data_IF_599833278042
#
_entry.id   IF_599833278042
#
_cell.length_a   1.000
_cell.length_b   1.000
_cell.length_c   1.000
_cell.angle_alpha   90.00
_cell.angle_beta   90.00
_cell.angle_gamma   90.00
#
_symmetry.space_group_name_H-M   'P 1'
#
loop_
_entity.id
_entity.type
_entity.pdbx_description
1 polymer ?
#
# COMPACT_ATOMS: atom_id res chain seq x y z
N UNK A 1 24.57 -11.43 4.12
CA UNK A 1 23.27 -10.62 4.16
C UNK A 1 21.97 -11.87 3.41
N UNK A 2 21.14 -11.93 4.64
CA UNK A 2 19.77 -12.58 4.58
C UNK A 2 19.00 -12.37 3.03
N UNK A 3 18.84 -13.69 2.56
CA UNK A 3 17.75 -13.22 1.42
C UNK A 3 16.44 -13.60 2.44
N UNK A 4 15.84 -12.03 2.10
CA UNK A 4 14.73 -12.09 3.43
C UNK A 4 13.08 -12.32 2.26
N UNK A 5 12.70 -13.39 1.83
CA UNK A 5 11.72 -13.62 1.02
C UNK A 5 10.51 -12.84 1.71
N UNK A 6 9.59 -12.38 0.93
CA UNK A 6 8.56 -11.18 1.18
C UNK A 6 6.94 -12.31 0.31
N UNK A 7 7.41 -12.80 -0.16
CA UNK A 7 6.72 -13.43 -1.75
C UNK A 7 5.87 -14.37 -0.90
N UNK A 8 5.75 -14.72 0.29
CA UNK A 8 4.93 -15.85 0.91
C UNK A 8 3.92 -15.89 1.38
N UNK A 9 3.39 -14.02 0.87
CA UNK A 9 1.82 -13.99 1.32
C UNK A 9 1.57 -12.46 0.87
N UNK A 10 0.32 -12.41 0.13
CA UNK A 10 0.22 -11.53 -0.95
C UNK A 10 0.08 -10.12 -0.23
N UNK A 11 1.13 -9.18 -1.04
CA UNK A 11 0.76 -7.80 -0.34
C UNK A 11 -0.96 -7.40 -0.63
N UNK A 12 -0.57 -6.28 0.83
CA UNK A 12 -2.41 -6.04 1.01
C UNK A 12 -2.92 -5.21 0.34
N UNK A 13 -2.35 -3.92 -0.45
CA UNK A 13 -2.09 -3.08 -1.29
C UNK A 13 -2.83 -3.73 -2.55
N UNK A 14 -2.14 -5.41 -3.20
CA UNK A 14 -2.68 -6.14 -3.91
C UNK A 14 -4.45 -6.88 -3.81
N UNK A 15 -4.21 -7.23 -2.54
CA UNK A 15 -4.91 -7.90 -2.34
C UNK A 15 -6.91 -6.65 -2.23
N UNK A 16 -5.95 -5.56 -1.68
CA UNK A 16 -7.08 -4.56 -1.73
C UNK A 16 -7.46 -4.15 -3.48
N UNK A 17 -6.65 -4.26 -4.24
CA UNK A 17 -6.87 -3.91 -5.90
C UNK A 17 -7.92 -5.21 -5.86
N UNK A 18 -7.45 -6.45 -6.20
CA UNK A 18 -9.06 -7.17 -6.10
C UNK A 18 -10.51 -6.96 -5.39
N UNK A 19 -10.14 -6.50 -4.48
CA UNK A 19 -11.53 -6.23 -3.55
C UNK A 19 -12.16 -4.68 -4.19
N UNK A 20 -11.64 -3.96 -4.71
CA UNK A 20 -11.70 -2.92 -6.11
C UNK A 20 -12.34 -3.59 -7.35
N UNK A 21 -11.60 -4.34 -7.45
CA UNK A 21 -11.92 -5.04 -8.98
C UNK A 21 -13.93 -5.59 -8.62
N UNK A 22 -13.63 -6.55 -7.45
CA UNK A 22 -14.51 -6.85 -6.54
C UNK A 22 -15.64 -6.30 -6.74
N UNK A 23 -15.53 -5.05 -5.99
CA UNK A 23 -16.60 -4.16 -6.01
C UNK A 23 -17.72 -3.62 -7.09
N UNK A 24 -16.31 -2.93 -8.23
CA UNK A 24 -16.71 -2.16 -9.31
C UNK A 24 -17.56 -3.61 -10.51
N UNK A 25 -16.63 -4.71 -10.47
CA UNK A 25 -17.78 -6.11 -11.34
C UNK A 25 -19.10 -6.23 -10.25
N UNK A 26 -19.18 -6.09 -9.00
CA UNK A 26 -20.71 -6.43 -8.70
C UNK A 26 -21.43 -5.57 -9.04
N UNK A 27 -21.03 -4.19 -8.61
CA UNK A 27 -22.10 -3.48 -9.11
C UNK A 27 -22.45 -3.08 -10.85
N UNK A 28 -21.55 -3.66 -11.17
CA UNK A 28 -21.35 -4.17 -13.13
C UNK A 28 -22.55 -4.52 -13.21
N UNK A 29 -22.79 -5.84 -12.46
CA UNK A 29 -23.21 -7.08 -12.46
C UNK A 29 -24.95 -7.07 -11.66
N UNK A 30 -24.90 -6.54 -11.01
CA UNK A 30 -25.40 -7.26 -9.65
C UNK A 30 -26.88 -6.41 -10.25
N UNK A 31 -28.38 -7.53 -9.81
CA UNK A 31 -29.73 -7.20 -10.30
C UNK A 31 -30.30 -5.81 -9.50
N UNK A 32 -29.68 -5.60 -8.16
CA UNK A 32 -30.17 -4.99 -6.92
C UNK A 32 -29.48 -3.58 -7.44
N UNK A 33 -28.45 -3.28 -7.98
CA UNK A 33 -27.46 -2.23 -8.00
C UNK A 33 -28.13 -0.98 -8.47
N UNK A 34 -28.30 0.35 -8.09
CA UNK A 34 -28.86 1.05 -8.36
C UNK A 34 -28.26 2.16 -9.62
N UNK A 35 -26.99 1.20 -10.15
CA UNK A 35 -26.25 1.88 -10.84
C UNK A 35 -26.28 1.21 -12.34
N UNK A 36 -27.24 0.46 -12.41
CA UNK A 36 -27.39 -0.26 -13.72
C UNK A 36 -26.67 0.27 -14.66
N UNK A 37 -26.04 -0.03 -15.48
CA UNK A 37 -25.58 0.75 -16.78
C UNK A 37 -23.98 1.63 -16.62
N UNK A 38 -24.12 2.55 -15.33
CA UNK A 38 -23.29 3.27 -14.73
C UNK A 38 -22.04 2.63 -14.13
N UNK A 39 -20.88 3.06 -14.74
CA UNK A 39 -19.54 2.95 -13.93
C UNK A 39 -19.69 3.57 -12.39
N UNK A 40 -19.52 2.81 -11.63
CA UNK A 40 -19.00 3.17 -9.80
C UNK A 40 -17.54 3.38 -9.45
N UNK A 41 -16.90 4.18 -8.72
CA UNK A 41 -16.00 4.97 -8.21
C UNK A 41 -16.07 4.07 -7.00
N UNK A 42 -15.07 3.42 -6.76
CA UNK A 42 -15.36 3.23 -5.17
C UNK A 42 -14.40 4.53 -4.45
N UNK A 43 -15.04 5.05 -3.25
CA UNK A 43 -14.44 6.42 -2.91
C UNK A 43 -13.98 6.24 -1.43
N UNK A 44 -14.21 5.02 -0.59
CA UNK A 44 -13.72 4.33 0.80
C UNK A 44 -13.79 3.15 0.82
N UNK A 45 -12.51 2.85 1.26
CA UNK A 45 -11.92 1.39 1.56
C UNK A 45 -12.24 1.44 3.54
N UNK A 46 -12.54 0.38 4.38
CA UNK A 46 -12.22 0.13 5.40
C UNK A 46 -12.00 -1.07 5.76
N UNK A 47 -10.58 -1.38 5.48
CA UNK A 47 -10.03 -3.23 5.86
C UNK A 47 -9.66 -3.56 6.99
N UNK A 48 -9.91 -4.76 7.45
CA UNK A 48 -9.35 -5.23 8.36
C UNK A 48 -8.26 -6.54 7.60
N UNK A 49 -7.34 -6.76 7.78
CA UNK A 49 -6.42 -7.76 7.71
C UNK A 49 -6.70 -8.92 8.82
N UNK A 50 -7.33 -9.74 8.78
CA UNK A 50 -7.72 -10.68 10.25
C UNK A 50 -6.77 -11.96 9.95
N UNK A 51 -6.36 -12.38 8.99
CA UNK A 51 -5.13 -13.34 8.43
C UNK A 51 -4.59 -13.37 7.28
N UNK A 52 -3.25 -13.86 7.09
CA UNK A 52 -2.77 -14.09 6.23
C UNK A 52 -3.10 -14.04 5.14
N UNK A 53 -3.38 -13.91 3.73
CA UNK A 53 -3.47 -14.86 2.94
C UNK A 53 -2.89 -15.03 1.99
N UNK A 54 -2.66 -16.19 1.09
CA UNK A 54 -1.78 -17.22 0.68
C UNK A 54 -1.41 -17.22 -1.10
N UNK A 55 -0.76 -17.27 -1.45
CA UNK A 55 -0.96 -17.38 -3.30
C UNK A 55 -1.94 -18.95 -3.41
N UNK A 56 -3.13 -18.83 -4.24
CA UNK A 56 -3.75 -19.62 -4.65
C UNK A 56 -5.22 -18.76 -4.58
N UNK A 57 -6.47 -20.02 -4.78
CA UNK A 57 -7.70 -19.72 -4.85
C UNK A 57 -7.93 -18.74 -3.47
N UNK A 58 -9.40 -17.90 -3.92
CA UNK A 58 -9.85 -17.29 -2.60
C UNK A 58 -11.39 -17.25 -3.03
N UNK A 59 -12.51 -17.49 -2.15
CA UNK A 59 -13.70 -16.88 -2.11
C UNK A 59 -13.65 -15.72 -1.71
N UNK A 60 -14.64 -15.09 -2.63
CA UNK A 60 -14.92 -13.29 -2.84
C UNK A 60 -16.46 -13.10 -2.33
N UNK A 61 -16.87 -12.58 -1.03
CA UNK A 61 -18.22 -12.34 -0.47
C UNK A 61 -18.61 -11.10 -0.40
N UNK A 62 -19.82 -10.94 -0.73
CA UNK A 62 -20.61 -9.26 -1.25
C UNK A 62 -21.77 -9.80 -0.64
N UNK A 63 -21.90 -8.11 0.64
CA UNK A 63 -23.40 -8.52 1.11
C UNK A 63 -23.77 -7.06 1.02
N UNK A 64 -24.66 -6.97 0.23
CA UNK A 64 -25.24 -5.58 0.26
C UNK A 64 -25.54 -4.82 1.79
N UNK A 65 -25.15 -3.98 1.99
CA UNK A 65 -24.95 -3.30 3.43
C UNK A 65 -26.67 -1.80 3.24
N UNK A 66 -26.01 -1.17 1.77
CA UNK A 66 -26.89 0.18 1.84
C UNK A 66 -26.59 0.49 0.32
N UNK A 67 -28.02 0.38 -0.71
CA UNK A 67 -28.01 0.74 -2.01
C UNK A 67 -28.31 2.24 -2.03
N UNK A 68 -28.09 3.12 -2.50
CA UNK A 68 -28.18 4.27 -2.74
C UNK A 68 -27.93 5.08 -4.13
N UNK A 69 -28.58 5.70 -4.77
CA UNK A 69 -28.57 6.59 -6.18
C UNK A 69 -27.14 7.22 -5.71
N UNK A 70 -26.77 7.63 -4.56
CA UNK A 70 -25.59 8.75 -4.31
C UNK A 70 -24.51 8.09 -3.95
N UNK A 71 -24.89 7.07 -2.98
CA UNK A 71 -23.65 6.49 -2.38
C UNK A 71 -24.50 5.07 -2.02
N UNK A 72 -23.20 3.83 -2.53
CA UNK A 72 -24.25 2.31 -2.13
C UNK A 72 -22.71 1.82 -1.18
N UNK A 73 -23.06 1.38 -0.49
CA UNK A 73 -21.87 0.49 0.80
C UNK A 73 -22.32 -1.10 0.89
N UNK A 74 -20.88 -1.69 0.47
CA UNK A 74 -20.75 -2.81 0.50
C UNK A 74 -20.20 -3.67 1.85
N UNK A 75 -20.34 -4.71 1.99
CA UNK A 75 -19.30 -5.21 3.24
C UNK A 75 -19.20 -6.51 2.00
N UNK A 76 -17.53 -6.79 2.26
CA UNK A 76 -16.67 -7.69 1.44
C UNK A 76 -15.98 -8.46 2.56
N UNK A 77 -15.85 -9.94 1.90
CA UNK A 77 -14.79 -10.63 2.59
C UNK A 77 -13.90 -11.49 1.57
N UNK A 78 -13.09 -11.63 2.28
CA UNK A 78 -11.87 -12.54 1.63
C UNK A 78 -11.71 -13.77 2.23
N UNK A 79 -12.00 -14.67 1.95
CA UNK A 79 -11.59 -16.31 2.31
C UNK A 79 -11.08 -17.04 1.96
N UNK A 80 -10.31 -18.05 2.27
CA UNK A 80 -9.22 -18.98 1.59
C UNK A 80 -9.63 -20.47 2.60
N UNK A 81 -9.39 -21.50 2.12
CA UNK A 81 -9.05 -22.56 2.57
C UNK A 81 -8.25 -22.93 3.21
N UNK A 82 -8.28 -23.26 4.80
CA UNK A 82 -7.20 -23.86 5.16
C UNK A 82 -7.28 -25.20 5.24
N UNK A 83 -5.99 -26.15 5.40
CA UNK A 83 -5.78 -27.15 5.03
C UNK A 83 -6.30 -28.29 5.78
N UNK A 84 -6.60 -27.50 6.83
CA UNK A 84 -7.26 -28.84 8.36
C UNK A 84 -8.47 -27.88 8.82
N UNK A 85 -9.14 -27.03 8.50
CA UNK A 85 -10.25 -26.46 9.04
C UNK A 85 -10.85 -25.61 8.25
N UNK A 86 -11.16 -25.38 7.23
CA UNK A 86 -12.10 -25.30 5.83
C UNK A 86 -11.93 -23.95 5.99
N UNK A 87 -12.74 -23.10 5.26
CA UNK A 87 -12.69 -21.88 4.71
C UNK A 87 -12.76 -20.67 5.92
N UNK A 88 -11.29 -19.38 6.28
CA UNK A 88 -11.09 -18.71 6.93
C UNK A 88 -10.95 -17.74 6.17
N UNK A 89 -11.81 -16.66 6.99
CA UNK A 89 -11.76 -15.23 6.45
C UNK A 89 -10.26 -14.95 6.79
N UNK A 90 -9.25 -14.45 5.72
CA UNK A 90 -8.58 -13.65 5.61
C UNK A 90 -8.50 -11.63 5.59
N UNK A 91 -9.87 -11.56 4.91
CA UNK A 91 -9.76 -10.09 5.15
C UNK A 91 -11.40 -9.91 5.08
N UNK A 92 -11.87 -8.94 5.66
CA UNK A 92 -13.10 -8.62 6.00
C UNK A 92 -13.00 -6.81 6.11
N UNK A 93 -14.00 -6.06 5.33
CA UNK A 93 -14.19 -4.25 5.76
C UNK A 93 -15.48 -4.18 4.87
N UNK A 94 -15.48 -3.04 4.80
CA UNK A 94 -16.57 -2.10 4.23
C UNK A 94 -16.11 -0.74 3.33
N UNK A 95 -16.35 -1.26 2.26
CA UNK A 95 -16.72 -0.33 0.62
C UNK A 95 -17.36 0.09 -0.08
N UNK A 96 -17.11 1.91 0.03
CA UNK A 96 -18.22 2.52 -0.03
C UNK A 96 -18.23 3.24 -1.50
N UNK A 97 -19.19 3.10 -2.72
CA UNK A 97 -18.77 3.43 -3.96
C UNK A 97 -19.99 5.22 -4.28
N UNK A 98 -19.46 5.90 -5.23
CA UNK A 98 -20.46 7.02 -5.78
C UNK A 98 -20.41 6.51 -7.39
N UNK A 99 -21.32 7.19 -8.47
CA UNK A 99 -21.43 7.15 -9.81
C UNK A 99 -19.86 8.15 -10.29
N UNK A 100 -19.29 7.32 -11.21
CA UNK A 100 -18.14 8.19 -11.34
C UNK A 100 -18.59 9.52 -12.11
N UNK A 101 -19.88 10.11 -12.29
CA UNK A 101 -20.53 10.98 -12.73
C UNK A 101 -20.09 12.45 -11.08
N UNK A 102 -20.12 11.91 -10.63
CA UNK A 102 -19.87 12.82 -9.17
C UNK A 102 -18.58 13.46 -9.18
N UNK A 103 -17.68 12.38 -9.41
CA UNK A 103 -16.49 12.79 -8.99
C UNK A 103 -16.05 13.66 -10.46
N UNK A 104 -16.54 13.68 -11.33
CA UNK A 104 -16.18 14.42 -12.60
C UNK A 104 -17.44 15.84 -12.67
N UNK A 105 -18.54 15.78 -12.39
CA UNK A 105 -18.94 17.40 -12.12
C UNK A 105 -19.86 17.62 -10.59
N UNK A 106 -18.87 17.40 -9.79
CA UNK A 106 -19.10 17.85 -7.98
C UNK A 106 -18.27 19.29 -8.35
N UNK A 107 -18.22 20.52 -7.36
CA UNK A 107 -17.81 21.41 -7.07
C UNK A 107 -16.25 20.67 -6.40
N UNK A 108 -15.15 21.06 -6.76
CA UNK A 108 -13.78 21.14 -6.31
C UNK A 108 -13.26 22.19 -5.68
N UNK A 109 -13.04 22.06 -4.18
CA UNK A 109 -11.97 23.54 -3.68
C UNK A 109 -11.21 22.51 -3.09
N UNK A 110 -9.48 23.05 -3.25
CA UNK A 110 -8.20 22.40 -3.29
C UNK A 110 -7.79 23.10 -1.71
N UNK A 111 -7.96 22.16 -0.53
CA UNK A 111 -7.19 22.82 0.79
C UNK A 111 -5.71 23.67 0.53
N UNK A 112 -5.58 23.47 1.62
CA UNK A 112 -3.76 23.72 2.00
C UNK A 112 -3.00 22.45 2.12
N UNK A 113 -2.77 22.20 1.01
CA UNK A 113 -1.76 20.96 0.71
C UNK A 113 -0.25 21.62 0.47
N UNK A 114 0.27 22.35 1.32
CA UNK A 114 1.71 22.38 1.31
C UNK A 114 2.29 21.12 2.27
N UNK A 115 2.87 20.22 1.29
CA UNK A 115 3.78 19.52 2.16
C UNK A 115 4.81 19.72 2.96
N UNK A 116 5.04 19.85 4.23
CA UNK A 116 6.12 19.95 4.54
C UNK A 116 6.69 18.41 5.96
N UNK A 117 7.96 18.71 5.95
CA UNK A 117 8.79 19.77 5.10
C UNK A 117 8.56 19.27 3.63
N UNK A 118 9.20 20.30 2.97
CA UNK A 118 8.89 20.10 1.35
C UNK A 118 9.83 18.69 1.00
N UNK A 119 9.52 18.25 -0.15
CA UNK A 119 9.36 17.05 -1.05
C UNK A 119 11.36 17.59 -1.35
N UNK A 120 11.91 16.05 -2.03
CA UNK A 120 13.34 16.47 -2.44
C UNK A 120 12.97 17.48 -3.65
N UNK A 121 14.10 18.07 -3.97
CA UNK A 121 14.23 18.99 -5.84
C UNK A 121 14.48 18.10 -6.76
N UNK A 122 13.83 18.44 -7.37
CA UNK A 122 14.21 18.30 -8.80
C UNK A 122 15.11 18.75 -9.79
N UNK A 123 15.83 18.95 -10.90
CA UNK A 123 16.83 19.34 -11.47
C UNK A 123 16.41 20.89 -12.05
N UNK A 124 15.29 20.79 -12.32
CA UNK A 124 14.37 22.33 -12.84
C UNK A 124 14.95 23.53 -11.74
N UNK A 125 15.06 24.60 -12.52
CA UNK A 125 14.87 26.06 -12.07
C UNK A 125 13.90 26.20 -10.91
N UNK A 126 12.81 25.46 -10.75
CA UNK A 126 11.56 26.01 -9.71
C UNK A 126 11.88 24.62 -8.70
N UNK A 127 13.04 23.84 -8.58
CA UNK A 127 12.73 23.04 -7.90
C UNK A 127 12.00 21.33 -8.51
N UNK A 128 11.71 21.60 -9.67
CA UNK A 128 10.67 20.60 -10.36
C UNK A 128 11.46 19.16 -10.78
N UNK A 129 10.53 18.46 -11.20
CA UNK A 129 11.19 17.12 -11.64
C UNK A 129 11.25 16.93 -13.22
N UNK A 130 12.78 16.64 -13.67
CA UNK A 130 12.72 15.83 -14.66
C UNK A 130 12.23 14.59 -14.83
N UNK A 131 11.07 14.61 -15.04
CA UNK A 131 10.48 12.98 -15.32
C UNK A 131 11.01 12.30 -16.43
N UNK A 132 11.83 13.24 -18.06
CA UNK A 132 12.82 12.32 -18.93
C UNK A 132 13.70 11.74 -18.30
N UNK A 133 14.87 12.45 -17.46
CA UNK A 133 15.56 12.62 -16.92
C UNK A 133 15.57 11.51 -16.00
N UNK A 134 14.34 11.39 -14.95
CA UNK A 134 14.85 10.30 -13.69
C UNK A 134 13.98 9.11 -14.64
N UNK A 135 13.13 8.83 -15.68
CA UNK A 135 13.10 7.32 -16.20
C UNK A 135 14.12 6.89 -17.35
N UNK A 136 14.86 7.91 -17.73
CA UNK A 136 15.78 7.11 -18.51
C UNK A 136 17.38 6.90 -17.56
N UNK A 137 17.39 7.95 -16.87
CA UNK A 137 19.31 7.85 -16.49
C UNK A 137 18.70 7.00 -14.72
N UNK A 138 17.31 6.95 -13.96
CA UNK A 138 17.20 6.90 -12.79
C UNK A 138 17.60 7.99 -11.90
N UNK A 139 17.61 9.15 -12.49
CA UNK A 139 18.19 10.41 -11.33
C UNK A 139 17.84 11.77 -12.06
N UNK A 140 17.53 12.54 -11.08
CA UNK A 140 16.88 13.96 -11.38
C UNK A 140 16.75 14.90 -9.92
N UNK A 141 17.51 15.60 -9.81
CA UNK A 141 18.06 16.37 -8.46
C UNK A 141 18.28 15.58 -7.58
N UNK A 142 17.87 15.73 -6.42
CA UNK A 142 17.98 14.73 -5.00
C UNK A 142 17.32 13.49 -5.51
N UNK A 143 16.53 13.27 -6.67
CA UNK A 143 15.49 12.11 -6.68
C UNK A 143 16.67 10.69 -7.15
N UNK A 144 16.71 9.69 -6.67
CA UNK A 144 17.41 8.67 -7.21
C UNK A 144 16.71 7.27 -7.26
N UNK A 145 16.73 6.26 -8.32
CA UNK A 145 15.95 5.03 -8.26
C UNK A 145 16.02 4.34 -6.97
N UNK A 146 15.23 4.31 -6.61
CA UNK A 146 15.68 3.03 -5.58
C UNK A 146 15.42 1.38 -5.94
N UNK A 147 16.34 0.54 -5.82
CA UNK A 147 16.48 -0.61 -6.53
C UNK A 147 15.52 -1.43 -5.92
N UNK A 148 14.98 -1.86 -7.20
CA UNK A 148 14.20 -3.40 -6.92
C UNK A 148 14.82 -4.12 -6.03
N UNK A 149 13.22 -4.88 -5.04
CA UNK A 149 13.42 -5.61 -3.79
C UNK A 149 13.10 -7.11 -4.09
N UNK A 150 13.72 -7.79 -4.36
CA UNK A 150 13.14 -9.28 -4.89
C UNK A 150 12.15 -9.91 -4.29
N UNK A 151 12.81 -9.87 -2.90
CA UNK A 151 11.87 -10.62 -2.22
C UNK A 151 10.19 -10.00 -1.77
N UNK A 152 10.01 -8.86 -2.55
CA UNK A 152 8.79 -8.25 -2.64
C UNK A 152 8.26 -7.97 -3.62
N UNK A 153 7.80 -9.19 -4.30
CA UNK A 153 7.14 -8.90 -5.41
C UNK A 153 6.39 -8.21 -6.11
N UNK A 154 5.49 -7.06 -5.85
CA UNK A 154 4.83 -6.06 -6.04
C UNK A 154 5.59 -4.48 -6.39
N UNK A 155 7.15 -4.86 -5.39
CA UNK A 155 8.44 -3.52 -5.96
C UNK A 155 8.66 -4.50 -7.50
N UNK A 156 8.80 -5.26 -8.21
CA UNK A 156 9.17 -6.04 -9.42
C UNK A 156 8.24 -5.00 -10.10
N UNK A 157 6.91 -4.60 -10.01
CA UNK A 157 5.92 -4.10 -10.72
C UNK A 157 5.66 -3.06 -10.95
N UNK A 158 6.55 -2.02 -10.36
CA UNK A 158 7.10 -0.48 -10.18
C UNK A 158 8.53 0.09 -10.36
N UNK A 159 8.54 0.86 -10.93
CA UNK A 159 9.60 1.82 -10.44
C UNK A 159 9.60 2.55 -9.18
N UNK A 160 10.43 2.58 -8.20
CA UNK A 160 10.39 3.85 -7.02
C UNK A 160 11.43 4.78 -7.50
N UNK A 161 11.39 5.95 -6.71
CA UNK A 161 12.38 6.63 -6.75
C UNK A 161 12.47 8.24 -5.21
N UNK A 162 13.37 8.29 -4.67
CA UNK A 162 12.79 8.57 -3.50
C UNK A 162 14.49 9.25 -3.40
N UNK A 163 14.79 10.06 -2.24
CA UNK A 163 15.80 10.60 -1.48
C UNK A 163 17.04 9.38 -0.78
N UNK A 164 18.71 9.51 -1.11
CA UNK A 164 18.98 8.58 -0.34
C UNK A 164 18.94 7.92 0.72
N UNK A 165 18.79 7.12 1.29
CA UNK A 165 19.02 6.59 3.00
C UNK A 165 19.64 7.52 3.86
N UNK A 166 19.71 8.07 4.74
CA UNK A 166 20.43 8.67 5.96
C UNK A 166 21.16 7.63 6.50
N UNK A 167 22.83 7.61 6.50
CA UNK A 167 23.55 7.30 6.73
C UNK A 167 23.33 6.45 8.30
N UNK A 168 23.01 7.09 8.85
CA UNK A 168 22.63 6.76 10.70
C UNK A 168 21.06 6.65 11.12
N UNK A 169 21.58 5.64 11.93
CA UNK A 169 19.75 5.14 12.43
C UNK A 169 18.87 5.93 13.02
N UNK A 170 19.82 7.80 13.64
CA UNK A 170 19.06 8.49 14.01
C UNK A 170 18.85 9.65 13.29
N UNK A 171 19.28 9.49 11.93
CA UNK A 171 19.07 10.73 10.95
C UNK A 171 17.66 9.91 10.21
N UNK A 172 17.34 8.34 9.61
CA UNK A 172 16.74 7.73 9.37
C UNK A 172 15.13 7.96 10.16
N UNK A 173 15.34 7.56 11.34
CA UNK A 173 14.11 8.80 12.02
C UNK A 173 13.76 9.66 12.20
N UNK A 174 14.20 10.50 11.07
CA UNK A 174 13.79 11.93 11.12
C UNK A 174 13.09 12.00 10.10
N UNK A 175 13.43 11.43 8.83
CA UNK A 175 13.20 11.82 7.76
C UNK A 175 11.80 11.45 7.46
N UNK A 176 11.41 12.18 6.60
CA UNK A 176 9.94 12.18 6.16
C UNK A 176 9.94 11.55 4.81
N UNK A 177 8.91 9.99 4.27
CA UNK A 177 9.22 9.80 3.26
C UNK A 177 8.54 10.07 2.13
N UNK A 178 9.27 10.67 1.05
CA UNK A 178 8.08 10.91 -0.41
C UNK A 178 9.02 10.38 -1.38
N UNK A 179 8.33 9.32 -1.93
CA UNK A 179 8.32 8.61 -3.67
C UNK A 179 7.44 8.74 -4.55
N UNK A 180 8.04 9.38 -5.75
CA UNK A 180 7.56 8.96 -7.42
C UNK A 180 7.87 7.29 -7.44
N UNK A 181 6.76 7.43 -8.16
CA UNK A 181 6.06 5.67 -8.74
C UNK A 181 5.99 5.52 -10.07
N UNK A 182 6.65 4.64 -10.80
CA UNK A 182 6.08 4.32 -12.05
C UNK A 182 5.55 2.78 -11.63
N UNK A 183 4.03 2.54 -12.82
CA UNK A 183 4.23 1.70 -12.94
C UNK A 183 4.35 0.70 -14.18
N UNK A 184 4.78 -0.37 -13.61
CA UNK A 184 5.61 -1.65 -14.81
C UNK A 184 4.82 -3.00 -14.72
N UNK A 185 3.73 -3.47 -14.69
CA UNK A 185 3.66 -4.75 -14.39
C UNK A 185 4.11 -5.49 -15.00
N UNK A 186 4.70 -6.63 -14.63
CA UNK A 186 5.24 -7.96 -15.56
C UNK A 186 6.48 -7.13 -16.00
N UNK A 187 7.19 -5.92 -15.30
CA UNK A 187 8.24 -5.92 -15.95
C UNK A 187 7.70 -5.01 -17.52
N UNK A 188 6.85 -4.71 -17.77
CA UNK A 188 7.06 -3.83 -19.06
C UNK A 188 6.71 -2.66 -19.07
N UNK A 189 6.95 -1.59 -19.94
CA UNK A 189 7.16 -0.62 -19.64
C UNK A 189 6.46 0.01 -21.68
N UNK A 190 5.97 1.13 -21.50
CA UNK A 190 5.02 2.20 -20.60
C UNK A 190 3.93 0.94 -19.86
N UNK A 191 3.75 1.41 -18.76
CA UNK A 191 2.33 1.33 -18.11
C UNK A 191 1.71 2.51 -17.83
N UNK A 192 0.60 2.52 -17.03
CA UNK A 192 -0.03 3.89 -16.10
C UNK A 192 -0.43 3.10 -15.06
N UNK A 193 -0.45 3.83 -14.37
CA UNK A 193 -1.46 3.81 -13.03
C UNK A 193 -2.89 3.79 -13.40
N UNK A 194 -3.94 3.20 -12.77
CA UNK A 194 -5.35 2.95 -12.80
C UNK A 194 -5.60 2.88 -11.38
N UNK A 195 -6.84 3.06 -11.28
CA UNK A 195 -7.48 3.64 -10.24
C UNK A 195 -7.77 1.92 -9.08
N UNK A 196 -7.73 1.16 -10.03
CA UNK A 196 -6.96 -0.44 -9.84
C UNK A 196 -5.96 -0.17 -8.83
N UNK A 197 -4.49 -0.55 -10.11
CA UNK A 197 -3.20 -0.35 -9.44
C UNK A 197 -3.03 0.47 -8.76
N UNK A 198 -3.70 1.64 -7.99
CA UNK A 198 -3.20 2.62 -6.87
C UNK A 198 -4.01 1.74 -5.40
N UNK A 199 -4.18 0.88 -5.18
CA UNK A 199 -4.52 0.25 -4.27
C UNK A 199 -3.36 -0.42 -4.02
N UNK A 200 -1.95 -1.01 -4.99
CA UNK A 200 -0.99 -1.37 -4.64
C UNK A 200 0.05 -0.57 -3.86
N UNK A 201 0.23 1.27 -4.68
CA UNK A 201 0.73 2.50 -4.52
C UNK A 201 0.60 2.01 -3.11
N UNK A 202 -0.72 2.44 -2.78
CA UNK A 202 -1.16 2.82 -1.37
C UNK A 202 -0.75 1.80 0.04
N UNK A 203 0.01 1.23 -0.50
CA UNK A 203 0.42 0.18 0.58
C UNK A 203 1.99 -0.48 0.06
N UNK A 204 2.33 -0.12 -0.92
CA UNK A 204 4.35 0.35 -1.09
C UNK A 204 5.23 1.37 -0.94
N UNK A 205 5.71 1.18 0.05
CA UNK A 205 6.38 2.10 0.34
C UNK A 205 7.66 2.01 1.03
N UNK A 206 8.42 0.94 0.51
CA UNK A 206 10.03 0.70 1.19
C UNK A 206 11.02 1.18 1.62
N UNK A 207 10.41 2.30 1.59
CA UNK A 207 11.33 3.46 2.31
C UNK A 207 10.61 3.75 3.57
N UNK A 208 9.87 3.69 3.68
CA UNK A 208 9.07 3.92 4.72
C UNK A 208 9.14 3.12 5.71
N UNK A 209 9.59 1.43 5.40
CA UNK A 209 9.75 0.20 6.19
C UNK A 209 10.92 0.44 6.38
N UNK A 210 11.74 0.87 5.73
CA UNK A 210 13.46 1.34 6.05
C UNK A 210 13.46 2.19 7.28
N UNK A 211 12.64 3.30 6.99
CA UNK A 211 12.87 4.35 8.35
C UNK A 211 12.02 3.47 9.44
N UNK A 212 10.76 2.75 9.51
CA UNK A 212 10.00 2.20 10.81
C UNK A 212 10.77 1.15 11.37
N UNK A 213 11.79 0.03 10.47
CA UNK A 213 12.72 -0.76 10.89
C UNK A 213 14.21 0.42 11.53
N UNK A 214 14.04 1.31 11.24
CA UNK A 214 14.99 2.08 12.46
C UNK A 214 14.68 2.47 13.70
N UNK A 215 13.44 2.98 13.41
CA UNK A 215 12.57 2.88 14.39
C UNK A 215 12.54 2.17 15.71
N UNK A 216 12.16 0.80 15.07
CA UNK A 216 12.24 -0.23 16.18
C UNK A 216 13.08 -0.33 16.64
N UNK A 217 14.84 -1.01 15.76
CA UNK A 217 15.76 -0.89 16.40
C UNK A 217 16.36 -0.15 17.21
N UNK A 218 16.04 1.45 17.33
CA UNK A 218 16.28 2.96 18.12
C UNK A 218 15.82 2.18 19.65
N UNK A 219 14.17 2.02 19.78
CA UNK A 219 13.83 1.44 20.59
C UNK A 219 14.11 0.49 21.27
N UNK A 220 14.84 -0.84 20.28
CA UNK A 220 15.54 -1.80 21.08
C UNK A 220 17.00 -1.31 21.55
N UNK A 221 17.75 -0.50 21.27
CA UNK A 221 18.89 0.07 21.75
C UNK A 221 18.49 0.32 23.19
N UNK A 222 17.37 1.69 23.18
CA UNK A 222 16.96 2.50 24.03
C UNK A 222 16.43 2.09 25.49
N UNK A 223 15.93 0.25 25.65
CA UNK A 223 15.64 -0.17 27.05
C UNK A 223 17.16 -0.31 27.56
N UNK A 224 16.30 0.04 28.91
CA UNK A 224 17.79 0.44 29.80
C UNK A 224 17.98 -0.81 30.85
N UNK A 225 16.92 -1.79 30.77
CA UNK A 225 16.63 -2.96 31.71
C UNK A 225 17.26 -4.03 30.53
N UNK A 226 19.03 -4.22 31.23
CA UNK A 226 19.57 -5.71 30.45
C UNK A 226 19.07 -6.93 30.68
N UNK A 227 17.71 -7.00 31.63
CA UNK A 227 17.13 -8.28 31.21
C UNK A 227 15.98 -8.41 30.57
N UNK A 228 15.43 -7.31 30.00
CA UNK A 228 14.23 -7.28 29.04
C UNK A 228 14.78 -6.86 27.66
N UNK A 229 16.04 -6.57 27.52
CA UNK A 229 17.52 -7.22 26.24
C UNK A 229 17.50 -8.04 25.43
N UNK A 230 15.66 -8.69 25.09
CA UNK A 230 15.61 -9.96 24.15
C UNK A 230 17.27 -10.13 23.82
N UNK A 231 18.12 -11.36 24.15
CA UNK A 231 19.01 -11.89 23.46
C UNK A 231 19.67 -12.15 21.74
N UNK A 232 18.09 -11.25 21.04
CA UNK A 232 18.46 -11.44 19.47
C UNK A 232 18.83 -9.67 19.52
N UNK A 233 19.27 -10.04 18.38
CA UNK A 233 20.12 -8.44 17.69
C UNK A 233 18.65 -8.04 16.99
N UNK A 234 18.62 -6.29 16.94
CA UNK A 234 17.18 -6.09 16.76
C UNK A 234 17.21 -6.19 14.94
N UNK A 235 16.25 -7.11 14.55
CA UNK A 235 15.61 -7.17 13.13
C UNK A 235 16.25 -8.53 12.74
N UNK A 236 15.85 -9.18 11.32
CA UNK A 236 15.15 -8.20 10.94
C UNK A 236 13.79 -8.05 10.90
N UNK A 237 12.98 -7.13 10.66
CA UNK A 237 11.55 -6.78 11.14
C UNK A 237 10.89 -7.37 10.18
N UNK A 238 9.19 -7.52 10.55
CA UNK A 238 8.07 -8.17 9.46
C UNK A 238 7.30 -6.92 10.03
N UNK A 239 6.25 -6.46 8.87
CA UNK A 239 5.45 -4.79 9.42
C UNK A 239 3.80 -6.03 8.67
N UNK A 240 3.29 -6.81 9.01
CA UNK A 240 2.00 -6.76 8.88
C UNK A 240 0.81 -5.71 9.10
N UNK A 241 0.37 -5.41 8.34
CA UNK A 241 -1.06 -4.82 8.10
C UNK A 241 -2.03 -4.99 8.74
N UNK A 242 -2.47 -4.61 9.82
CA UNK A 242 -3.87 -4.96 10.31
C UNK A 242 -4.96 -4.23 9.92
N UNK A 243 -5.30 -2.83 9.73
CA UNK A 243 -6.14 -2.18 8.97
C UNK A 243 -5.29 -0.94 8.02
N UNK A 244 -6.29 -1.14 7.21
CA UNK A 244 -6.22 -0.07 6.03
C UNK A 244 -7.14 0.62 5.56
N UNK A 245 -7.34 1.86 5.55
CA UNK A 245 -8.36 2.42 5.33
C UNK A 245 -7.58 3.46 4.07
N UNK A 246 -8.52 3.65 3.35
CA UNK A 246 -8.51 4.26 2.23
C UNK A 246 -9.55 5.27 1.36
N UNK A 247 -9.49 6.77 1.23
CA UNK A 247 -10.30 7.73 0.82
C UNK A 247 -9.90 8.38 -0.97
N UNK A 248 -10.02 7.86 -1.28
CA UNK A 248 -10.06 7.91 -2.78
C UNK A 248 -10.70 9.33 -3.30
N UNK A 249 -9.87 10.33 -3.66
CA UNK A 249 -10.31 11.80 -3.91
C UNK A 249 -10.42 12.52 -4.60
N UNK A 250 -9.71 11.97 -5.91
CA UNK A 250 -9.65 12.31 -7.41
C UNK A 250 -9.51 10.65 -8.12
N UNK A 251 -10.39 10.95 -9.29
CA UNK A 251 -10.40 9.56 -10.52
C UNK A 251 -8.62 9.78 -11.04
N UNK A 252 -8.49 8.43 -11.18
CA UNK A 252 -7.45 8.65 -11.67
C UNK A 252 -8.16 8.49 -13.59
N UNK A 253 -7.62 9.73 -14.59
CA UNK A 253 -8.26 9.08 -15.97
C UNK A 253 -8.51 7.73 -16.80
N UNK A 254 -9.18 7.38 -17.46
CA UNK A 254 -9.34 6.48 -18.31
C UNK A 254 -7.98 6.30 -18.81
N UNK A 255 -6.99 7.16 -19.56
CA UNK A 255 -6.05 7.05 -19.91
C UNK A 255 -4.67 6.58 -19.42
N UNK A 256 -5.06 6.77 -17.83
CA UNK A 256 -3.99 6.45 -16.39
C UNK A 256 -2.97 7.63 -16.28
N UNK A 257 -2.23 7.37 -15.68
CA UNK A 257 -1.65 8.29 -14.94
C UNK A 257 0.08 7.67 -14.94
N UNK A 258 1.19 8.69 -15.74
CA UNK A 258 2.87 8.10 -15.83
C UNK A 258 3.33 7.93 -14.73
N UNK A 259 3.13 8.68 -13.83
CA UNK A 259 3.30 9.45 -12.44
C UNK A 259 2.75 9.84 -11.21
N UNK A 260 2.83 9.10 -10.12
CA UNK A 260 2.32 9.29 -8.69
C UNK A 260 3.44 9.55 -8.00
N UNK A 261 3.36 10.54 -6.79
CA UNK A 261 3.72 10.64 -5.77
C UNK A 261 3.32 10.43 -4.77
N UNK A 262 4.00 9.72 -3.42
CA UNK A 262 3.26 9.35 -2.33
C UNK A 262 4.32 9.77 -1.47
N UNK A 263 4.14 10.69 -0.32
CA UNK A 263 4.03 10.69 0.98
C UNK A 263 3.64 9.77 2.08
N UNK A 264 4.74 9.37 2.93
CA UNK A 264 4.21 8.08 3.35
C UNK A 264 5.18 9.02 5.56
N UNK A 265 4.15 8.72 6.40
CA UNK A 265 4.08 9.56 7.56
C UNK A 265 3.98 8.54 8.40
N UNK A 266 4.89 8.33 9.61
CA UNK A 266 4.71 7.46 10.96
C UNK A 266 4.66 8.43 12.00
N UNK A 267 3.60 8.95 12.48
CA UNK A 267 3.59 9.66 13.97
C UNK A 267 3.76 8.90 15.19
N UNK A 268 3.81 7.38 15.23
CA UNK A 268 4.38 6.57 16.49
C UNK A 268 4.65 5.44 16.42
N UNK A 269 5.56 4.65 16.74
CA UNK A 269 6.19 3.24 16.63
C UNK A 269 5.80 3.37 18.36
N UNK A 270 4.62 2.73 19.30
CA UNK A 270 4.52 2.21 20.26
C UNK A 270 4.04 0.66 20.79
N UNK A 271 4.59 -0.28 21.71
CA UNK A 271 4.37 -1.56 22.16
C UNK A 271 4.05 -2.15 20.58
N UNK A 272 5.14 -2.19 20.03
CA UNK A 272 4.94 -3.32 18.85
C UNK A 272 3.86 -2.97 17.95
N UNK A 273 3.35 -1.76 17.87
CA UNK A 273 2.21 -1.27 16.51
C UNK A 273 3.00 0.36 16.33
N UNK A 274 2.32 0.35 15.07
CA UNK A 274 2.95 1.85 14.51
C UNK A 274 1.56 2.08 13.48
N UNK A 275 1.67 3.62 13.39
CA UNK A 275 0.40 4.36 12.13
C UNK A 275 1.41 4.57 10.68
N UNK A 276 0.57 4.20 9.96
CA UNK A 276 1.30 4.58 8.52
C UNK A 276 -0.04 5.65 7.67
N UNK A 277 0.62 6.75 7.67
CA UNK A 277 -0.65 7.68 6.74
C UNK A 277 -0.02 7.93 5.59
N UNK A 278 -0.62 7.73 4.67
CA UNK A 278 0.16 7.95 2.95
C UNK A 278 -1.16 8.73 2.20
N UNK A 279 -0.39 9.76 1.51
CA UNK A 279 -0.74 10.87 0.76
C UNK A 279 -0.44 10.06 -0.85
N UNK A 280 -1.44 10.43 -1.23
CA UNK A 280 -0.92 10.17 -3.50
C UNK A 280 -1.19 11.48 -3.86
N UNK A 281 -0.73 11.62 -4.60
CA UNK A 281 -0.26 12.94 -5.65
C UNK A 281 -0.27 12.68 -7.19
N UNK A 282 -0.92 13.51 -7.74
CA UNK A 282 -0.47 13.49 -9.83
C UNK A 282 0.72 14.51 -9.63
N UNK A 283 1.23 14.65 -10.60
CA UNK A 283 2.21 15.19 -11.46
C UNK A 283 2.05 16.32 -11.41
N UNK A 284 0.62 17.22 -10.89
CA UNK A 284 0.66 18.54 -10.89
C UNK A 284 0.64 18.71 -9.39
N UNK A 285 0.50 17.72 -8.36
CA UNK A 285 0.45 17.95 -7.42
C UNK A 285 -1.14 18.17 -6.26
N UNK A 286 -2.06 17.86 -7.13
CA UNK A 286 -3.41 17.40 -7.27
C UNK A 286 -3.32 16.26 -6.72
N UNK A 287 -4.35 16.23 -5.08
CA UNK A 287 -4.44 14.67 -4.12
C UNK A 287 -4.99 14.21 -5.09
N UNK A 288 -4.76 12.90 -5.20
CA UNK A 288 -5.19 11.49 -5.88
C UNK A 288 -5.98 10.38 -4.76
N UNK A 289 -5.32 10.25 -3.57
CA UNK A 289 -5.72 9.17 -2.67
C UNK A 289 -5.18 9.55 -1.06
N UNK A 290 -5.79 9.02 -0.08
CA UNK A 290 -5.20 9.11 1.26
C UNK A 290 -5.30 7.69 1.84
N UNK A 291 -4.37 7.27 2.85
CA UNK A 291 -4.86 6.15 3.64
C UNK A 291 -3.80 6.31 4.90
N UNK A 292 -4.95 5.34 5.80
CA UNK A 292 -4.11 5.42 7.77
C UNK A 292 -4.33 3.68 7.29
N UNK A 293 -3.25 3.53 7.82
CA UNK A 293 -2.85 2.06 8.00
C UNK A 293 -2.96 1.91 9.93
N UNK A 294 -2.57 0.86 10.54
CA UNK A 294 -2.02 0.18 11.28
C UNK A 294 -1.21 -0.61 10.94
N UNK A 295 0.35 -1.15 11.51
CA UNK A 295 0.86 -2.35 11.14
C UNK A 295 1.22 -2.82 13.02
N UNK A 296 1.70 -3.65 12.80
CA UNK A 296 2.28 -4.45 13.75
C UNK A 296 3.66 -4.67 13.33
N UNK A 297 4.76 -4.20 14.29
CA UNK A 297 6.49 -4.13 14.37
C UNK A 297 6.90 -5.64 14.87
N UNK A 298 7.04 -6.55 14.03
CA UNK A 298 7.46 -7.97 14.50
C UNK A 298 8.67 -8.42 14.51
N UNK A 299 9.59 -9.63 15.33
CA UNK A 299 10.56 -10.03 14.23
C UNK A 299 9.91 -10.68 13.50
N UNK A 300 10.93 -10.95 11.89
CA UNK A 300 10.60 -11.65 10.82
C UNK A 300 10.23 -13.19 10.53
N UNK A 301 11.32 -13.74 12.27
CA UNK A 301 10.80 -15.31 11.94
C UNK A 301 9.52 -15.71 12.24
N UNK A 302 8.19 -14.35 12.71
CA UNK A 302 6.72 -14.32 12.60
C UNK A 302 6.01 -14.67 11.25
N UNK A 303 6.69 -14.32 10.14
CA UNK A 303 6.17 -13.99 8.56
C UNK A 303 6.56 -15.66 8.30
N UNK A 304 8.00 -16.14 8.61
CA UNK A 304 8.06 -17.55 8.42
C UNK A 304 7.52 -18.53 8.09
N UNK A 305 7.25 -18.86 9.73
CA UNK A 305 6.23 -19.47 10.44
C UNK A 305 4.46 -19.62 9.68
N UNK A 306 4.40 -18.11 9.79
CA UNK A 306 2.90 -18.26 8.55
C UNK A 306 3.01 -18.88 6.95
N UNK A 307 4.34 -18.59 6.54
CA UNK A 307 4.56 -18.79 5.36
C UNK A 307 4.62 -20.72 5.46
N UNK A 308 5.61 -20.92 6.35
CA UNK A 308 5.44 -22.99 6.59
C UNK A 308 4.16 -23.29 6.32
N UNK A 309 2.99 -22.57 7.58
CA UNK A 309 2.12 -23.15 7.49
C UNK A 309 0.71 -23.08 6.02
N UNK A 310 1.46 -22.25 4.88
CA UNK A 310 0.98 -21.64 4.02
C UNK A 310 1.14 -23.09 2.88
N UNK A 311 2.77 -23.69 3.47
CA UNK A 311 2.24 -24.62 2.12
C UNK A 311 2.06 -25.99 2.35
N UNK A 312 1.19 -27.34 1.40
CA UNK A 312 0.79 -28.35 1.81
C UNK A 312 2.12 -29.04 2.28
N UNK A 313 1.71 -29.62 3.17
CA UNK A 313 2.42 -31.20 3.74
C UNK A 313 3.07 -31.56 2.15
N UNK A 314 4.11 -31.84 1.86
CA UNK A 314 4.52 -32.62 1.00
C UNK A 314 4.47 -33.88 1.15
N UNK A 315 3.03 -35.08 0.68
CA UNK A 315 2.71 -35.93 0.70
C UNK A 315 3.90 -36.44 0.14
N UNK A 316 4.40 -37.96 1.32
CA UNK A 316 5.53 -38.29 0.58
C UNK A 316 4.73 -39.31 -0.57
N UNK A 317 4.80 -39.22 -1.70
CA UNK A 317 5.09 -40.38 -2.60
C UNK A 317 6.14 -41.47 -1.76
#
# INVERSE_FOLDING_TARGET
>A
MAIINIDIVPHGGYTTAILYRLTTTHFARSDASPYRSKPVLPISFQLSFVRATQVGPATLSVQEVKLGARTSTIQVTLSQDAASTGPQTKVVGYITVSPVETDQKGPVVNGNSILHPNPPSGSKPDGGIDFAALAETGRDGEWTRFPTIPAMAVSQHTELYGALPASTVQERIKTTVDQWARFRPGGQVPARWTNEALMCLLDLFPMALDRLGAMATSAWTSTNDPEDRQDRSPGPFWFPTVSFNVDLKKSIPNEGAAWLHSRVVTQTLRAGRADLSVEIFDENGELIAISSQVCMVVGFDRNLKNGKRARPAQGKL
#
